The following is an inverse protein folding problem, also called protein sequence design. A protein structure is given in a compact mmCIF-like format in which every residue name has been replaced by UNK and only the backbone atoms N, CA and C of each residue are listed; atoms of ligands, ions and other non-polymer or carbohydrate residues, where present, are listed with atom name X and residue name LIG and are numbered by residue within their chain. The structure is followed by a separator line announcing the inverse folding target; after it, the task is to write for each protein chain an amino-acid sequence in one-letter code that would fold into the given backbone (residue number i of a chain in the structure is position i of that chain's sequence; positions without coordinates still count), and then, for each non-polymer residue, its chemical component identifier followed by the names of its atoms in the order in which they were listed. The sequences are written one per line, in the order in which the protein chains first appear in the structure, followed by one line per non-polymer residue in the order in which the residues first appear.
data_IF_916100757334
#
_entry.id   IF_916100757334
#
_cell.length_a   1.000
_cell.length_b   1.000
_cell.length_c   1.000
_cell.angle_alpha   90.00
_cell.angle_beta   90.00
_cell.angle_gamma   90.00
#
_symmetry.space_group_name_H-M   'P 1'
#
loop_
_entity.id
_entity.type
_entity.pdbx_description
1 polymer ?
#
# COMPACT_ATOMS: atom_id res chain seq x y z
N UNK A 1 -42.01 69.24 -24.34
CA UNK A 1 -43.81 68.79 -24.23
C UNK A 1 -43.85 67.92 -23.74
N UNK A 2 -44.49 67.63 -22.44
CA UNK A 2 -45.31 66.82 -22.31
C UNK A 2 -45.95 65.70 -22.60
N UNK A 3 -46.67 65.00 -21.83
CA UNK A 3 -47.73 64.71 -20.85
C UNK A 3 -47.79 63.56 -20.40
N UNK A 4 -47.45 63.46 -18.81
CA UNK A 4 -48.59 63.12 -18.08
C UNK A 4 -49.69 62.43 -17.89
N UNK A 5 -49.56 61.48 -16.41
CA UNK A 5 -50.78 61.00 -16.37
C UNK A 5 -51.11 59.90 -16.42
N UNK A 6 -51.58 58.62 -15.67
CA UNK A 6 -52.55 58.60 -14.69
C UNK A 6 -52.92 57.21 -13.74
N UNK A 7 -52.61 57.32 -12.63
CA UNK A 7 -52.97 56.40 -11.60
C UNK A 7 -53.98 55.11 -12.03
N UNK A 8 -53.92 54.12 -11.20
CA UNK A 8 -55.07 53.56 -10.41
C UNK A 8 -54.17 52.30 -9.40
N UNK A 9 -54.71 52.17 -8.28
CA UNK A 9 -55.19 52.10 -7.04
C UNK A 9 -55.85 50.61 -7.79
N UNK A 10 -55.07 49.41 -7.52
CA UNK A 10 -56.28 48.16 -6.78
C UNK A 10 -55.70 47.15 -5.75
N UNK A 11 -56.37 47.84 -4.55
CA UNK A 11 -55.98 46.95 -3.21
C UNK A 11 -57.01 45.64 -3.69
N UNK A 12 -56.47 44.52 -3.49
CA UNK A 12 -56.80 43.17 -2.61
C UNK A 12 -56.07 42.10 -2.45
N UNK A 13 -55.98 41.86 -0.95
CA UNK A 13 -55.67 40.59 -0.60
C UNK A 13 -54.30 40.12 -0.62
N UNK A 14 -53.51 40.29 0.91
CA UNK A 14 -52.58 38.86 0.89
C UNK A 14 -52.85 37.08 0.58
N UNK A 15 -52.16 36.90 -0.48
CA UNK A 15 -52.41 35.34 -0.24
C UNK A 15 -51.64 35.07 0.71
N UNK A 16 -51.84 33.83 1.11
CA UNK A 16 -50.99 32.61 2.33
C UNK A 16 -50.03 32.21 1.77
N UNK A 17 -48.93 32.29 2.62
CA UNK A 17 -47.39 31.97 1.97
C UNK A 17 -47.67 30.38 2.54
N UNK A 18 -47.19 29.38 1.54
CA UNK A 18 -47.27 28.07 1.82
C UNK A 18 -46.08 27.84 2.91
N UNK A 19 -46.61 26.82 3.84
CA UNK A 19 -45.51 26.54 4.74
C UNK A 19 -44.37 25.79 4.74
N UNK A 20 -43.49 26.68 5.02
CA UNK A 20 -42.23 25.92 4.99
C UNK A 20 -41.99 24.58 5.07
N UNK A 21 -41.57 23.61 4.46
CA UNK A 21 -41.18 21.80 4.81
C UNK A 21 -40.79 22.07 6.18
N UNK A 22 -41.15 21.64 7.53
CA UNK A 22 -40.64 20.84 8.45
C UNK A 22 -39.18 19.85 8.11
N UNK A 23 -38.19 20.53 8.02
CA UNK A 23 -36.72 19.81 8.40
C UNK A 23 -37.11 18.88 9.39
N UNK A 24 -36.63 17.79 8.95
CA UNK A 24 -36.91 16.10 9.73
C UNK A 24 -35.48 16.47 10.79
N UNK A 25 -35.12 15.89 11.64
CA UNK A 25 -34.64 16.20 13.13
C UNK A 25 -33.15 15.55 12.51
N UNK A 26 -32.18 16.36 12.34
CA UNK A 26 -31.37 16.20 12.19
C UNK A 26 -30.99 14.66 13.17
N UNK A 27 -30.49 13.71 12.38
CA UNK A 27 -30.08 12.36 13.18
C UNK A 27 -28.91 12.73 14.36
N UNK A 28 -29.18 12.67 15.86
CA UNK A 28 -27.79 12.34 16.06
C UNK A 28 -26.30 12.60 15.67
N UNK A 29 -25.43 12.57 15.52
CA UNK A 29 -24.26 12.32 15.45
C UNK A 29 -23.46 10.89 16.16
N UNK A 30 -24.32 9.74 15.26
CA UNK A 30 -24.14 8.21 16.06
C UNK A 30 -22.01 7.84 15.97
N UNK A 31 -22.12 7.45 17.34
CA UNK A 31 -20.48 7.17 17.38
C UNK A 31 -20.33 6.65 16.37
N UNK A 32 -18.83 7.02 15.83
CA UNK A 32 -18.39 5.88 15.14
C UNK A 32 -18.14 4.31 15.21
N UNK A 33 -18.62 3.90 14.41
CA UNK A 33 -18.11 2.47 14.68
C UNK A 33 -17.21 2.02 14.84
N UNK A 34 -16.63 0.88 15.98
CA UNK A 34 -15.23 0.84 16.38
C UNK A 34 -14.16 0.25 15.31
N UNK A 35 -14.59 -0.06 14.13
CA UNK A 35 -13.58 -0.62 13.07
C UNK A 35 -13.06 0.74 12.44
N UNK A 36 -13.77 1.62 12.62
CA UNK A 36 -13.47 3.40 11.40
C UNK A 36 -13.04 4.03 12.58
N UNK A 37 -12.96 4.37 14.00
CA UNK A 37 -12.13 4.61 15.08
C UNK A 37 -10.80 3.96 14.93
N UNK A 38 -11.23 2.94 14.25
CA UNK A 38 -9.34 1.72 14.42
C UNK A 38 -9.04 2.72 13.20
N UNK A 39 -9.54 3.00 12.15
CA UNK A 39 -9.19 3.09 10.58
C UNK A 39 -8.29 4.31 10.78
N UNK A 40 -9.27 5.59 11.92
CA UNK A 40 -8.69 6.84 11.99
C UNK A 40 -7.91 7.22 12.60
N UNK A 41 -7.52 6.08 13.83
CA UNK A 41 -6.28 6.09 14.60
C UNK A 41 -4.87 5.83 13.99
N UNK A 42 -5.37 4.88 12.86
CA UNK A 42 -4.28 3.99 12.22
C UNK A 42 -3.70 5.36 11.41
N UNK A 43 -4.47 6.58 10.67
CA UNK A 43 -3.99 6.83 9.64
C UNK A 43 -3.50 8.63 10.48
N UNK A 44 -4.28 8.72 11.56
CA UNK A 44 -3.71 9.92 12.06
C UNK A 44 -2.14 9.44 12.70
N UNK A 45 -1.84 8.44 13.36
CA UNK A 45 -0.24 8.15 13.22
C UNK A 45 0.48 7.85 11.90
N UNK A 46 -0.07 7.55 10.86
CA UNK A 46 0.18 7.84 9.23
C UNK A 46 1.03 6.24 9.24
N UNK A 47 0.39 5.33 9.52
CA UNK A 47 1.01 4.21 9.72
C UNK A 47 0.42 3.67 7.90
N UNK A 48 0.95 2.56 6.91
CA UNK A 48 0.48 1.99 6.11
C UNK A 48 -0.76 1.76 5.87
N UNK A 49 -1.63 1.39 4.55
CA UNK A 49 -2.28 1.07 4.28
C UNK A 49 -2.12 -0.65 4.58
N UNK A 50 -1.38 -1.07 4.57
CA UNK A 50 -1.43 -2.30 4.86
C UNK A 50 -1.30 -3.14 6.35
N UNK A 51 -0.57 -2.14 7.30
CA UNK A 51 -1.09 -2.13 8.83
C UNK A 51 -2.26 -1.55 8.77
N UNK A 52 -3.09 -0.67 8.24
CA UNK A 52 -4.26 -0.84 8.11
C UNK A 52 -5.28 -2.40 8.09
N UNK A 53 -5.22 -2.78 6.89
CA UNK A 53 -5.45 -3.87 6.86
C UNK A 53 -5.13 -4.99 7.37
N UNK A 54 -3.87 -5.39 8.23
CA UNK A 54 -3.75 -6.60 8.62
C UNK A 54 -4.40 -6.05 10.51
N UNK A 55 -3.78 -4.55 11.14
CA UNK A 55 -4.83 -4.74 12.13
C UNK A 55 -6.08 -4.51 12.31
N UNK A 56 -7.10 -4.35 11.30
CA UNK A 56 -8.51 -4.36 11.09
C UNK A 56 -8.34 -6.02 11.02
N UNK A 57 -7.92 -6.43 10.77
CA UNK A 57 -8.19 -8.32 10.27
C UNK A 57 -7.95 -8.76 11.59
N UNK A 58 -7.14 -8.66 12.21
CA UNK A 58 -6.47 -8.75 13.33
C UNK A 58 -7.75 -9.11 14.58
N UNK A 59 -8.30 -7.63 14.49
CA UNK A 59 -9.03 -7.43 15.77
C UNK A 59 -10.56 -7.99 15.25
N UNK A 60 -10.68 -7.85 13.65
CA UNK A 60 -12.17 -8.57 13.56
C UNK A 60 -12.07 -10.10 13.81
N UNK A 61 -10.68 -10.65 13.77
CA UNK A 61 -11.04 -12.28 14.36
C UNK A 61 -10.67 -12.16 15.57
N UNK A 62 -10.66 -11.56 16.55
CA UNK A 62 -10.65 -11.27 18.40
C UNK A 62 -11.55 -11.32 18.06
N UNK A 63 -12.43 -10.28 18.00
CA UNK A 63 -14.02 -10.07 17.99
C UNK A 63 -14.97 -11.20 17.96
N UNK A 64 -14.40 -11.62 16.23
CA UNK A 64 -15.72 -12.79 16.31
C UNK A 64 -15.19 -14.15 17.12
N UNK A 65 -13.80 -14.71 17.41
CA UNK A 65 -12.93 -15.41 18.29
C UNK A 65 -14.14 -15.26 19.98
N UNK A 66 -14.32 -14.29 20.30
CA UNK A 66 -14.84 -14.51 21.28
C UNK A 66 -16.61 -13.88 21.40
N UNK A 67 -17.29 -14.75 20.45
CA UNK A 67 -18.54 -14.18 19.99
C UNK A 67 -19.08 -13.21 19.50
N UNK A 68 -18.40 -11.82 18.98
CA UNK A 68 -18.77 -10.82 18.95
C UNK A 68 -19.15 -10.11 19.95
N UNK A 69 -18.15 -10.31 21.26
CA UNK A 69 -18.55 -9.48 22.33
C UNK A 69 -17.65 -7.78 21.60
N UNK A 70 -17.96 -6.86 22.34
CA UNK A 70 -17.47 -5.63 22.24
C UNK A 70 -15.65 -6.01 23.05
N UNK A 71 -14.62 -5.27 22.43
CA UNK A 71 -13.79 -5.33 22.97
C UNK A 71 -13.33 -4.27 24.30
N UNK A 72 -14.58 -3.49 24.71
CA UNK A 72 -14.18 -2.76 25.99
C UNK A 72 -14.64 -3.50 26.71
N UNK A 73 -15.32 -4.67 26.94
CA UNK A 73 -15.93 -5.36 27.80
C UNK A 73 -14.73 -7.24 28.11
N UNK A 74 -13.47 -6.75 27.13
CA UNK A 74 -12.76 -7.94 26.92
C UNK A 74 -11.65 -7.01 28.09
N UNK A 75 -9.87 -8.31 28.04
CA UNK A 75 -9.00 -7.71 28.99
C UNK A 75 -8.22 -8.48 28.53
N UNK A 76 -6.54 -8.64 29.36
CA UNK A 76 -5.95 -9.66 29.43
C UNK A 76 -5.74 -11.19 29.23
N UNK A 77 -7.07 -11.46 29.64
CA UNK A 77 -7.53 -12.79 29.86
C UNK A 77 -8.25 -13.51 28.53
N UNK A 78 -8.79 -12.49 27.85
CA UNK A 78 -9.01 -12.62 26.55
C UNK A 78 -8.27 -12.37 25.44
N UNK A 79 -7.62 -11.50 25.71
CA UNK A 79 -5.67 -11.36 24.25
C UNK A 79 -5.44 -12.49 24.82
N UNK A 80 -4.56 -13.33 25.86
CA UNK A 80 -4.03 -14.37 26.17
C UNK A 80 -4.84 -15.50 25.70
N UNK A 81 -6.26 -16.13 26.13
CA UNK A 81 -7.06 -16.94 25.68
C UNK A 81 -6.66 -17.29 24.13
N UNK A 82 -7.03 -15.60 22.79
CA UNK A 82 -6.86 -15.82 21.56
C UNK A 82 -5.48 -16.04 21.06
N UNK A 83 -4.39 -15.23 21.60
CA UNK A 83 -3.44 -15.41 21.02
C UNK A 83 -2.79 -17.03 21.43
N UNK A 84 -3.46 -17.78 22.50
CA UNK A 84 -2.22 -19.17 22.62
C UNK A 84 -3.47 -20.25 21.78
N UNK A 85 -5.07 -19.77 21.31
CA UNK A 85 -5.46 -20.54 20.46
C UNK A 85 -5.10 -20.61 19.06
N UNK A 86 -4.50 -19.29 18.66
CA UNK A 86 -3.58 -18.91 17.56
C UNK A 86 -2.13 -19.82 17.60
N UNK A 87 -1.64 -20.07 18.49
CA UNK A 87 -0.64 -21.08 18.70
C UNK A 87 -0.86 -22.50 18.43
N UNK A 88 -2.10 -23.12 19.35
CA UNK A 88 -1.91 -24.10 19.39
C UNK A 88 -3.22 -24.68 18.71
N UNK A 89 -4.08 -24.32 18.01
CA UNK A 89 -5.06 -24.53 17.24
C UNK A 89 -4.79 -23.87 15.48
N UNK A 90 -4.15 -22.96 14.99
CA UNK A 90 -4.03 -22.53 13.94
C UNK A 90 -2.44 -22.92 13.53
N UNK A 91 -1.68 -23.13 14.49
CA UNK A 91 -0.14 -23.27 14.58
C UNK A 91 0.50 -22.01 13.95
N UNK A 92 0.13 -20.87 13.92
CA UNK A 92 0.99 -19.47 13.52
C UNK A 92 2.45 -19.36 14.09
N UNK A 93 3.13 -18.89 12.81
CA UNK A 93 4.52 -18.79 13.64
C UNK A 93 4.37 -17.33 14.48
N UNK A 94 5.21 -17.43 14.91
CA UNK A 94 5.66 -16.36 16.44
C UNK A 94 5.51 -14.65 15.56
N UNK A 95 5.79 -15.27 14.37
CA UNK A 95 5.91 -13.39 14.18
C UNK A 95 4.56 -13.15 13.58
N UNK A 96 3.49 -13.83 13.41
CA UNK A 96 2.13 -13.95 12.90
C UNK A 96 1.07 -13.57 14.40
N UNK A 97 1.93 -14.47 15.58
CA UNK A 97 0.45 -14.29 16.66
C UNK A 97 1.60 -12.84 17.09
N UNK A 98 2.65 -12.43 17.17
CA UNK A 98 3.28 -11.11 17.54
C UNK A 98 2.33 -9.99 16.64
N UNK A 99 2.08 -10.44 15.38
CA UNK A 99 1.64 -9.03 15.02
C UNK A 99 0.14 -9.53 15.49
N UNK A 100 -0.67 -10.17 15.47
CA UNK A 100 -2.14 -10.30 16.04
C UNK A 100 -2.07 -9.76 17.74
N UNK A 101 -0.74 -9.55 18.74
CA UNK A 101 -0.78 -9.38 19.70
C UNK A 101 -0.61 -7.42 19.81
N UNK A 102 0.07 -6.97 18.23
CA UNK A 102 0.26 -5.70 18.16
C UNK A 102 -0.67 -4.81 17.97
N UNK A 103 -1.41 -5.51 16.41
CA UNK A 103 -2.90 -4.91 16.63
C UNK A 103 -3.51 -5.00 17.80
N UNK A 104 -3.88 -5.82 19.02
CA UNK A 104 -4.99 -6.10 20.06
C UNK A 104 -3.93 -4.53 20.89
N UNK A 105 -3.00 -4.82 20.89
CA UNK A 105 -2.59 -3.65 22.14
C UNK A 105 -2.84 -2.47 21.13
N UNK A 106 -2.46 -2.06 20.09
CA UNK A 106 -3.01 -0.38 19.50
C UNK A 106 -4.25 -0.29 19.38
N UNK A 107 -5.48 -1.39 19.42
CA UNK A 107 -6.91 -1.00 19.78
C UNK A 107 -7.10 -0.67 21.08
N UNK A 108 -6.50 -0.91 22.26
CA UNK A 108 -6.72 -1.08 23.68
C UNK A 108 -6.14 0.26 23.71
N UNK A 109 -4.83 0.65 23.85
CA UNK A 109 -3.94 1.85 24.07
C UNK A 109 -4.72 2.76 23.45
N UNK A 110 -5.00 2.85 22.02
CA UNK A 110 -5.15 3.90 21.06
C UNK A 110 -6.01 4.41 21.12
N UNK A 111 -6.78 3.06 20.91
CA UNK A 111 -8.60 3.44 20.53
C UNK A 111 -9.68 3.32 21.50
N UNK A 112 -9.30 2.38 22.31
CA UNK A 112 -10.11 2.01 23.44
C UNK A 112 -9.64 3.14 24.85
N UNK A 113 -8.71 3.38 25.19
CA UNK A 113 -7.62 4.30 25.93
C UNK A 113 -7.81 3.47 27.21
N UNK A 114 -7.60 2.22 27.05
CA UNK A 114 -7.42 1.29 28.23
C UNK A 114 -5.77 0.80 27.97
N UNK A 115 -5.51 1.21 29.42
CA UNK A 115 -4.21 -0.02 29.70
C UNK A 115 -4.48 -1.44 29.76
N UNK A 116 -3.47 -2.35 29.29
CA UNK A 116 -3.48 -3.63 28.73
C UNK A 116 -1.68 -3.80 29.56
N UNK A 117 -2.39 -4.82 31.25
CA UNK A 117 -1.34 -4.68 31.94
C UNK A 117 -0.49 -6.74 31.35
N UNK A 118 0.31 -6.62 31.96
CA UNK A 118 0.99 -7.63 31.82
C UNK A 118 0.17 -8.86 31.30
N UNK A 119 0.30 -9.55 29.78
CA UNK A 119 -0.53 -10.46 29.38
C UNK A 119 -0.08 -12.09 30.05
N UNK A 120 -0.34 -12.56 30.81
CA UNK A 120 0.04 -13.95 31.46
C UNK A 120 -0.64 -14.86 31.18
N UNK A 121 -0.13 -16.34 30.82
CA UNK A 121 -0.72 -17.54 30.48
C UNK A 121 -0.66 -17.51 28.63
N UNK A 122 0.36 -16.65 28.17
CA UNK A 122 0.34 -17.20 26.68
C UNK A 122 0.72 -17.84 26.46
N UNK A 123 0.32 -18.70 25.74
CA UNK A 123 1.25 -20.18 24.68
C UNK A 123 2.01 -19.24 23.76
N UNK A 124 3.04 -19.41 23.39
CA UNK A 124 4.02 -18.77 22.33
C UNK A 124 4.27 -19.59 21.39
N UNK A 125 3.54 -19.17 20.44
CA UNK A 125 4.31 -20.23 19.21
C UNK A 125 5.52 -20.01 18.82
N UNK A 126 6.18 -21.17 18.70
CA UNK A 126 7.98 -21.56 18.95
C UNK A 126 8.09 -20.68 17.79
N UNK A 127 9.87 -20.22 17.51
CA UNK A 127 10.41 -19.18 16.47
C UNK A 127 11.76 -20.06 16.69
N UNK A 128 11.27 -20.96 15.47
CA UNK A 128 12.03 -21.43 14.60
C UNK A 128 13.62 -20.73 14.13
N UNK A 129 15.06 -20.70 14.63
CA UNK A 129 15.83 -20.50 14.04
C UNK A 129 16.08 -20.56 12.82
N UNK A 130 16.26 -19.69 11.63
CA UNK A 130 16.08 -20.49 10.10
C UNK A 130 17.37 -19.14 9.63
N UNK A 131 18.39 -19.80 9.25
CA UNK A 131 19.64 -19.45 8.70
C UNK A 131 18.74 -18.61 7.29
N UNK A 132 19.38 -17.78 6.89
CA UNK A 132 18.98 -16.80 5.55
C UNK A 132 19.79 -17.93 4.45
N UNK A 133 18.68 -17.93 3.70
CA UNK A 133 19.55 -17.91 2.51
C UNK A 133 20.38 -17.60 1.50
N UNK A 134 21.39 -17.93 1.41
CA UNK A 134 22.90 -17.28 0.22
C UNK A 134 22.47 -17.87 -1.02
N UNK A 135 22.80 -16.99 -1.58
CA UNK A 135 23.36 -17.97 -3.44
C UNK A 135 24.67 -17.57 -3.41
N UNK A 136 25.38 -18.13 -4.54
CA UNK A 136 26.45 -18.03 -4.81
C UNK A 136 26.17 -17.11 -5.98
N UNK A 137 27.33 -16.11 -6.62
CA UNK A 137 27.43 -16.20 -7.62
C UNK A 137 26.88 -16.55 -9.41
N UNK A 138 27.21 -18.23 -9.12
CA UNK A 138 26.68 -18.99 -9.97
C UNK A 138 25.34 -19.18 -10.09
N UNK A 139 25.26 -19.94 -8.82
CA UNK A 139 23.30 -19.33 -8.71
C UNK A 139 22.59 -18.47 -9.41
N UNK A 140 23.20 -16.80 -8.77
CA UNK A 140 22.41 -16.07 -9.82
C UNK A 140 23.02 -15.94 -11.13
N UNK A 141 23.47 -16.32 -11.36
CA UNK A 141 23.82 -16.51 -12.90
C UNK A 141 22.71 -17.44 -13.89
N UNK A 142 22.86 -18.70 -13.41
CA UNK A 142 21.99 -19.44 -13.69
C UNK A 142 20.33 -19.11 -13.68
N UNK A 143 20.01 -18.82 -12.83
CA UNK A 143 18.57 -17.68 -12.26
C UNK A 143 18.18 -16.83 -13.27
N UNK A 144 19.43 -15.91 -13.47
CA UNK A 144 19.15 -14.66 -14.35
C UNK A 144 19.18 -15.57 -15.53
N UNK A 145 19.86 -16.50 -16.28
CA UNK A 145 19.75 -17.22 -17.81
C UNK A 145 18.41 -17.69 -17.96
N UNK A 146 17.23 -17.80 -16.94
CA UNK A 146 16.20 -18.19 -17.15
C UNK A 146 14.80 -17.19 -16.96
N UNK A 147 15.32 -15.84 -16.90
CA UNK A 147 14.47 -14.36 -16.91
C UNK A 147 14.07 -14.08 -17.96
N UNK A 148 13.38 -13.15 -18.07
CA UNK A 148 13.17 -12.54 -19.36
C UNK A 148 13.03 -11.36 -19.09
N UNK A 149 13.31 -10.22 -19.99
CA UNK A 149 13.84 -8.74 -19.71
C UNK A 149 13.03 -8.07 -18.65
N UNK A 150 12.27 -7.74 -18.64
CA UNK A 150 11.46 -7.09 -17.66
C UNK A 150 11.65 -7.74 -15.99
N UNK A 151 11.55 -8.94 -15.99
CA UNK A 151 11.96 -9.67 -14.49
C UNK A 151 13.80 -9.82 -14.60
N UNK A 152 14.33 -9.98 -15.66
CA UNK A 152 15.39 -9.72 -15.47
C UNK A 152 16.19 -8.75 -14.72
N UNK A 153 15.09 -7.26 -15.30
CA UNK A 153 15.60 -6.10 -14.76
C UNK A 153 15.96 -5.67 -13.75
N UNK A 154 14.68 -6.48 -13.64
CA UNK A 154 14.08 -6.46 -11.55
C UNK A 154 15.20 -6.79 -10.76
N UNK A 155 15.08 -8.40 -11.23
CA UNK A 155 16.11 -8.69 -10.14
C UNK A 155 17.85 -8.83 -10.42
N UNK A 156 18.39 -8.02 -11.29
CA UNK A 156 19.05 -7.64 -11.68
C UNK A 156 19.76 -6.04 -10.61
N UNK A 157 18.31 -5.49 -10.67
CA UNK A 157 18.23 -4.04 -9.54
C UNK A 157 18.04 -4.69 -8.26
N UNK A 158 17.76 -5.65 -7.82
CA UNK A 158 17.71 -6.08 -6.54
C UNK A 158 19.17 -6.85 -6.17
N UNK A 159 19.66 -7.08 -7.03
CA UNK A 159 21.16 -8.02 -6.92
C UNK A 159 22.28 -6.81 -6.65
N UNK A 160 22.13 -6.09 -7.71
CA UNK A 160 23.43 -5.04 -7.95
C UNK A 160 23.26 -3.69 -7.77
N UNK A 161 21.82 -3.02 -6.82
CA UNK A 161 21.65 -2.30 -6.43
C UNK A 161 20.94 -2.14 -5.29
N UNK A 162 20.92 -3.08 -4.51
CA UNK A 162 20.40 -3.59 -2.97
C UNK A 162 18.91 -3.37 -2.73
N UNK A 163 18.27 -3.34 -3.96
CA UNK A 163 16.54 -2.80 -3.78
C UNK A 163 15.71 -4.02 -2.95
N UNK A 164 14.93 -3.49 -1.60
CA UNK A 164 13.65 -4.04 -1.92
C UNK A 164 12.89 -4.04 -2.89
N UNK A 165 12.18 -5.41 -2.59
CA UNK A 165 11.35 -5.70 -3.96
C UNK A 165 10.18 -4.53 -3.84
N UNK A 166 9.84 -3.98 -2.86
CA UNK A 166 9.41 -2.90 -3.24
C UNK A 166 9.03 -1.42 -3.58
N UNK A 167 10.17 -1.15 -2.94
CA UNK A 167 11.50 -0.45 -3.96
C UNK A 167 11.29 -0.38 -5.47
N UNK A 168 11.80 -1.32 -5.74
CA UNK A 168 12.07 -1.69 -7.18
C UNK A 168 10.92 -1.18 -7.86
N UNK A 169 9.78 -1.82 -7.41
CA UNK A 169 8.83 -1.72 -8.04
C UNK A 169 7.99 -0.59 -8.22
N UNK A 170 8.52 0.05 -7.22
CA UNK A 170 7.92 1.43 -6.73
C UNK A 170 8.88 2.78 -7.43
N UNK A 171 9.61 2.54 -8.40
CA UNK A 171 10.96 3.01 -8.89
C UNK A 171 9.61 3.79 -9.87
N UNK A 172 10.16 5.24 -10.10
CA UNK A 172 9.55 6.32 -11.20
C UNK A 172 11.07 6.55 -12.17
N UNK A 173 10.48 6.94 -13.22
CA UNK A 173 11.36 7.34 -14.32
C UNK A 173 12.30 8.35 -13.83
N UNK A 174 11.84 9.19 -12.94
CA UNK A 174 12.86 10.84 -12.63
C UNK A 174 13.63 10.04 -11.52
N UNK A 175 13.44 8.44 -10.45
CA UNK A 175 14.35 8.53 -10.16
C UNK A 175 15.54 7.81 -10.38
N UNK A 176 15.76 7.36 -11.70
CA UNK A 176 16.99 6.65 -12.42
C UNK A 176 17.60 8.37 -12.83
N UNK A 177 18.71 8.44 -12.13
CA UNK A 177 19.62 9.22 -12.82
C UNK A 177 20.99 8.36 -13.61
N UNK A 178 21.07 8.55 -15.18
CA UNK A 178 22.23 7.62 -15.75
C UNK A 178 22.82 8.45 -16.15
N UNK A 179 23.24 10.09 -15.56
CA UNK A 179 24.25 10.97 -15.63
C UNK A 179 25.56 10.84 -14.65
N UNK A 180 24.58 10.99 -12.98
CA UNK A 180 25.15 10.29 -11.80
C UNK A 180 25.22 8.74 -11.73
N UNK A 181 24.99 8.52 -12.49
CA UNK A 181 24.77 6.23 -12.00
C UNK A 181 24.60 6.16 -10.73
N UNK A 182 22.95 6.69 -10.32
CA UNK A 182 22.49 6.75 -8.92
C UNK A 182 20.63 6.15 -9.22
N UNK A 183 20.65 5.67 -8.19
CA UNK A 183 18.91 5.08 -7.88
C UNK A 183 18.73 6.63 -6.76
N UNK A 184 17.82 6.82 -6.88
CA UNK A 184 16.86 7.55 -5.86
C UNK A 184 15.93 6.76 -5.22
N UNK A 185 16.20 5.74 -3.74
CA UNK A 185 15.03 5.08 -3.21
C UNK A 185 14.50 6.02 -2.14
N UNK A 186 13.12 6.38 -2.84
CA UNK A 186 12.06 7.23 -2.06
C UNK A 186 11.47 6.35 -1.05
N UNK A 187 10.88 7.04 0.33
CA UNK A 187 10.31 6.17 1.75
C UNK A 187 10.92 4.85 1.99
N UNK A 188 12.11 4.86 1.70
CA UNK A 188 12.76 3.50 2.33
C UNK A 188 12.34 3.07 3.60
N UNK A 189 13.23 1.70 4.11
CA UNK A 189 13.16 1.37 5.69
C UNK A 189 13.10 3.06 6.70
N UNK A 190 12.05 2.95 7.71
CA UNK A 190 11.90 4.20 8.17
C UNK A 190 11.56 5.34 7.42
N UNK A 191 11.02 5.66 6.69
CA UNK A 191 10.53 6.71 5.72
C UNK A 191 11.90 7.86 5.01
N UNK A 192 12.80 6.69 5.38
CA UNK A 192 14.18 7.86 4.70
C UNK A 192 14.58 7.00 3.73
N UNK A 193 14.88 8.79 2.45
CA UNK A 193 15.69 8.46 0.99
C UNK A 193 17.05 7.98 1.27
N UNK A 194 17.21 7.35 -0.28
CA UNK A 194 18.68 7.25 -0.03
C UNK A 194 18.71 7.19 -1.84
N UNK A 195 20.28 7.62 -1.87
CA UNK A 195 21.01 7.06 -2.95
C UNK A 195 21.83 5.66 -3.03
N UNK A 196 21.63 4.76 -3.91
CA UNK A 196 22.49 3.53 -4.38
C UNK A 196 23.02 3.74 -5.67
N UNK A 197 23.98 3.11 -6.26
CA UNK A 197 24.07 2.84 -7.63
C UNK A 197 23.48 2.22 -8.62
N UNK A 198 23.54 2.52 -9.60
CA UNK A 198 23.15 2.12 -11.05
C UNK A 198 24.08 1.36 -11.42
N UNK A 199 23.61 -0.16 -11.42
CA UNK A 199 24.59 -1.35 -12.21
C UNK A 199 24.66 -1.18 -13.31
N UNK A 200 26.47 -0.80 -13.75
CA UNK A 200 26.66 -0.93 -15.09
C UNK A 200 25.53 -1.60 -16.45
N UNK A 201 25.91 -2.88 -15.74
CA UNK A 201 25.49 -4.34 -16.73
C UNK A 201 23.68 -4.15 -17.03
N UNK A 202 23.07 -2.84 -16.07
CA UNK A 202 21.61 -2.60 -15.70
C UNK A 202 20.79 -1.59 -16.91
N UNK A 203 22.40 -0.44 -16.88
CA UNK A 203 22.25 0.76 -17.89
C UNK A 203 21.21 0.82 -19.60
N UNK A 204 22.28 -0.13 -19.76
CA UNK A 204 21.80 -0.17 -21.41
C UNK A 204 19.90 -0.54 -21.36
N UNK A 205 20.19 -1.79 -21.20
CA UNK A 205 18.82 -2.80 -20.99
C UNK A 205 17.99 -2.19 -20.30
N UNK A 206 17.82 -0.85 -19.27
CA UNK A 206 16.77 -0.39 -18.43
C UNK A 206 16.72 1.00 -19.87
N UNK A 207 17.63 1.53 -20.57
CA UNK A 207 17.41 2.67 -21.72
C UNK A 207 16.22 2.22 -22.18
N UNK A 208 16.74 0.99 -22.81
CA UNK A 208 16.12 0.35 -23.88
C UNK A 208 14.35 0.34 -23.58
N UNK A 209 14.04 -0.53 -22.20
CA UNK A 209 12.63 -0.68 -21.56
C UNK A 209 12.38 0.67 -21.06
N UNK A 210 12.99 1.21 -20.61
CA UNK A 210 12.61 3.24 -20.61
C UNK A 210 11.46 3.70 -21.93
N UNK A 211 12.44 3.25 -23.18
CA UNK A 211 11.75 4.15 -24.43
C UNK A 211 10.38 2.87 -24.59
N UNK A 212 10.39 1.98 -24.46
CA UNK A 212 9.26 0.84 -24.72
C UNK A 212 8.43 1.85 -23.51
N UNK A 213 8.64 1.89 -22.49
CA UNK A 213 7.75 2.24 -21.50
C UNK A 213 6.71 3.63 -22.19
N UNK A 214 7.86 4.66 -22.31
CA UNK A 214 7.65 5.80 -23.08
C UNK A 214 6.61 5.72 -23.88
N UNK A 215 7.10 5.23 -24.96
CA UNK A 215 5.89 4.38 -26.29
C UNK A 215 4.65 3.92 -25.64
N UNK A 216 4.34 3.05 -24.73
CA UNK A 216 3.20 2.51 -23.78
C UNK A 216 2.57 4.01 -23.46
N UNK A 217 2.94 4.74 -22.90
CA UNK A 217 3.08 5.99 -22.00
C UNK A 217 1.95 6.68 -22.77
N UNK A 218 2.86 6.94 -24.06
CA UNK A 218 2.26 8.05 -25.03
C UNK A 218 1.14 7.56 -25.29
N UNK A 219 0.88 6.10 -25.98
CA UNK A 219 -0.51 5.91 -26.25
C UNK A 219 -1.59 5.83 -25.33
N UNK A 220 -1.48 5.65 -23.90
CA UNK A 220 -1.97 5.86 -23.02
C UNK A 220 -2.25 7.44 -23.39
N UNK A 221 -1.51 8.58 -22.64
CA UNK A 221 -1.67 9.83 -23.19
C UNK A 221 -3.09 9.79 -24.10
N UNK A 222 -2.68 9.82 -25.44
CA UNK A 222 -3.36 9.42 -26.87
C UNK A 222 -4.77 9.53 -26.45
N UNK A 223 -5.22 8.36 -25.17
CA UNK A 223 -6.70 7.84 -24.96
C UNK A 223 -7.27 8.42 -23.68
N UNK A 224 -6.51 9.47 -23.47
CA UNK A 224 -6.77 10.24 -22.44
C UNK A 224 -6.69 9.72 -21.12
N UNK A 225 -5.93 8.76 -21.33
CA UNK A 225 -5.37 7.97 -20.22
C UNK A 225 -4.26 8.58 -19.76
N UNK A 226 -3.20 7.52 -19.02
CA UNK A 226 -1.44 7.78 -18.69
C UNK A 226 -1.61 8.71 -17.51
N UNK A 227 -2.31 8.62 -16.42
CA UNK A 227 -2.54 9.12 -15.19
C UNK A 227 -1.93 8.29 -14.04
N UNK A 228 -0.73 8.57 -13.14
CA UNK A 228 -0.33 7.46 -11.65
C UNK A 228 -0.82 8.56 -10.69
N UNK A 229 -0.86 7.52 -9.66
CA UNK A 229 -0.78 8.05 -8.56
C UNK A 229 -0.38 8.24 -8.07
N UNK A 230 0.15 9.95 -7.55
CA UNK A 230 0.82 10.61 -6.92
C UNK A 230 1.49 10.71 -5.22
N UNK A 231 2.43 10.80 -4.14
CA UNK A 231 2.33 10.58 -2.93
C UNK A 231 1.82 11.69 -2.05
N UNK A 232 0.60 11.95 -1.47
CA UNK A 232 0.60 12.69 -0.46
C UNK A 232 -0.11 13.28 -0.84
N UNK A 233 -0.41 14.67 -0.51
CA UNK A 233 -1.01 16.10 -1.35
C UNK A 233 -0.57 16.58 -2.90
N UNK A 234 0.90 16.20 -3.34
CA UNK A 234 0.84 16.33 -4.30
C UNK A 234 0.21 16.40 -5.66
N UNK A 235 -1.04 15.32 -5.64
CA UNK A 235 -1.78 15.62 -6.79
C UNK A 235 -3.12 16.81 -6.67
N UNK A 236 -3.20 17.16 -5.21
CA UNK A 236 -3.93 18.20 -5.40
C UNK A 236 -3.15 19.68 -5.48
N UNK A 237 -1.94 20.05 -5.49
CA UNK A 237 -0.91 21.09 -5.86
C UNK A 237 -0.61 20.93 -7.07
N UNK A 238 -0.47 20.16 -8.06
CA UNK A 238 -0.12 19.89 -8.86
C UNK A 238 -1.07 18.87 -10.03
N UNK A 239 -2.21 18.70 -9.97
CA UNK A 239 -3.26 18.32 -10.97
C UNK A 239 -2.73 17.51 -12.08
N UNK A 240 -1.57 17.99 -12.94
CA UNK A 240 -1.30 17.34 -14.02
C UNK A 240 -0.42 16.54 -13.94
N UNK A 241 0.76 16.80 -12.88
CA UNK A 241 2.01 16.00 -13.12
C UNK A 241 1.74 14.69 -12.70
N UNK A 242 0.63 14.27 -12.17
CA UNK A 242 0.79 12.25 -12.46
C UNK A 242 0.55 12.23 -13.70
N UNK A 243 0.29 12.99 -14.82
CA UNK A 243 0.70 12.73 -16.55
C UNK A 243 1.95 12.35 -16.87
N UNK A 244 2.87 13.40 -16.40
CA UNK A 244 4.16 13.83 -16.78
C UNK A 244 4.98 12.35 -16.81
N UNK A 245 5.67 12.19 -17.76
CA UNK A 245 6.59 11.28 -18.35
C UNK A 245 7.41 10.55 -16.67
N UNK A 246 8.08 12.01 -15.75
CA UNK A 246 9.27 11.63 -14.41
C UNK A 246 8.44 10.74 -13.77
N UNK A 247 7.20 10.90 -13.70
CA UNK A 247 6.24 9.91 -12.46
C UNK A 247 5.89 8.91 -12.88
N UNK A 248 5.83 8.55 -14.01
CA UNK A 248 5.75 7.62 -14.81
C UNK A 248 6.49 5.87 -13.73
N UNK A 249 5.67 5.22 -13.80
CA UNK A 249 6.54 3.88 -12.95
C UNK A 249 8.05 3.13 -14.18
N UNK A 250 8.42 2.89 -13.63
CA UNK A 250 9.62 2.18 -14.10
C UNK A 250 9.30 0.48 -14.72
N UNK A 251 8.51 0.22 -13.91
CA UNK A 251 7.33 -1.28 -14.39
C UNK A 251 6.05 -1.04 -14.02
N UNK A 252 5.28 -0.37 -14.85
CA UNK A 252 3.96 -0.35 -14.96
C UNK A 252 3.24 -1.42 -14.92
N UNK A 253 2.04 -1.58 -14.07
CA UNK A 253 1.51 -3.07 -14.66
C UNK A 253 0.34 -3.01 -15.84
N UNK A 254 0.04 -3.89 -16.43
CA UNK A 254 -0.42 -4.21 -17.64
C UNK A 254 -1.52 -3.34 -17.89
N UNK A 255 -2.71 -3.49 -16.71
CA UNK A 255 -3.84 -3.02 -16.66
C UNK A 255 -4.30 -1.63 -16.16
N UNK A 256 -4.76 -1.02 -16.21
CA UNK A 256 -5.63 0.20 -15.38
C UNK A 256 -6.45 -0.51 -14.29
N UNK A 257 -6.42 0.49 -13.40
CA UNK A 257 -7.72 0.70 -12.35
C UNK A 257 -8.33 1.50 -11.99
N UNK A 258 -9.22 1.90 -11.41
CA UNK A 258 -10.40 2.75 -10.92
C UNK A 258 -10.09 2.99 -9.52
N UNK A 259 -9.29 4.38 -9.72
CA UNK A 259 -9.27 4.95 -8.31
C UNK A 259 -10.91 5.41 -7.77
N UNK A 260 -11.07 4.10 -6.75
CA UNK A 260 -12.37 4.53 -6.05
C UNK A 260 -12.96 5.83 -5.23
N UNK A 261 -12.07 7.10 -5.41
CA UNK A 261 -12.01 8.17 -4.47
C UNK A 261 -12.22 9.22 -6.01
N UNK A 262 -11.69 9.33 -6.66
CA UNK A 262 -12.09 10.03 -8.01
C UNK A 262 -12.50 9.78 -8.75
N UNK A 263 -13.00 8.13 -9.06
CA UNK A 263 -13.22 7.73 -10.20
C UNK A 263 -12.45 7.54 -11.39
N UNK A 264 -11.04 8.38 -11.80
CA UNK A 264 -9.65 8.50 -12.48
C UNK A 264 -9.65 6.84 -12.91
N UNK A 265 -8.91 6.90 -14.06
CA UNK A 265 -8.95 5.52 -14.38
C UNK A 265 -7.26 5.95 -14.15
N UNK A 266 -6.69 5.21 -13.39
CA UNK A 266 -4.81 5.13 -13.29
C UNK A 266 -4.21 4.05 -13.81
N UNK A 267 -2.65 4.01 -14.22
CA UNK A 267 -1.99 2.75 -13.58
C UNK A 267 -0.87 2.89 -12.67
N UNK A 268 -1.00 1.82 -11.73
CA UNK A 268 -0.16 1.35 -10.67
C UNK A 268 1.50 0.23 -11.36
N UNK A 269 1.97 0.13 -10.64
CA UNK A 269 3.00 -0.36 -10.71
C UNK A 269 2.55 -1.67 -10.83
N UNK A 270 3.40 -2.14 -11.36
CA UNK A 270 3.47 -4.12 -11.09
C UNK A 270 3.53 -4.43 -10.00
N UNK A 271 2.66 -5.66 -9.70
CA UNK A 271 2.31 -6.56 -8.26
C UNK A 271 3.21 -7.40 -7.90
N UNK A 272 3.72 -7.17 -6.85
CA UNK A 272 4.56 -8.25 -6.26
C UNK A 272 4.66 -9.43 -6.52
N UNK A 273 3.52 -9.96 -6.96
CA UNK A 273 3.25 -11.28 -7.01
C UNK A 273 3.77 -11.87 -8.26
N UNK A 274 4.20 -10.85 -9.37
CA UNK A 274 4.60 -11.36 -10.66
C UNK A 274 6.01 -11.69 -10.67
N UNK A 275 6.70 -10.36 -9.76
CA UNK A 275 7.91 -10.97 -10.11
C UNK A 275 8.36 -12.43 -8.92
N UNK A 276 7.98 -12.46 -8.03
CA UNK A 276 7.62 -13.70 -6.86
C UNK A 276 7.76 -14.79 -7.94
N UNK A 277 6.41 -15.29 -8.63
CA UNK A 277 6.02 -16.50 -9.51
C UNK A 277 7.46 -16.49 -10.65
N UNK A 278 7.94 -15.43 -10.81
CA UNK A 278 9.00 -14.90 -12.41
C UNK A 278 10.20 -16.26 -11.33
N UNK A 279 9.91 -15.01 -10.33
CA UNK A 279 11.42 -15.55 -9.90
C UNK A 279 11.39 -17.69 -9.25
N UNK A 280 10.37 -17.70 -8.53
CA UNK A 280 10.37 -18.99 -8.32
C UNK A 280 10.13 -20.05 -9.30
N UNK A 281 9.79 -19.54 -10.80
CA UNK A 281 9.78 -20.33 -11.54
C UNK A 281 11.10 -20.69 -12.36
N UNK A 282 12.00 -19.54 -12.19
CA UNK A 282 13.49 -19.20 -12.58
C UNK A 282 14.17 -20.03 -11.84
N UNK A 283 14.17 -20.15 -10.72
CA UNK A 283 14.93 -20.85 -9.88
C UNK A 283 14.65 -22.65 -9.56
N UNK A 284 13.20 -22.95 -10.18
CA UNK A 284 12.95 -23.93 -10.14
C UNK A 284 13.93 -24.33 -12.29
N UNK A 285 13.30 -24.08 -13.14
CA UNK A 285 14.33 -23.52 -14.14
C UNK A 285 15.70 -24.06 -14.14
N UNK A 286 16.00 -23.25 -13.41
CA UNK A 286 17.95 -23.51 -12.62
C UNK A 286 18.33 -24.77 -12.02
N UNK A 287 17.83 -25.36 -11.81
CA UNK A 287 18.00 -26.45 -10.90
C UNK A 287 18.15 -26.59 -9.32
N UNK A 288 17.86 -25.30 -8.85
CA UNK A 288 18.41 -25.20 -7.82
C UNK A 288 17.14 -25.31 -6.69
N UNK A 289 17.86 -26.12 -5.91
CA UNK A 289 16.91 -26.54 -4.18
C UNK A 289 16.64 -25.24 -3.53
N UNK A 290 17.31 -24.44 -3.50
CA UNK A 290 17.31 -23.62 -2.39
C UNK A 290 15.96 -22.94 -2.42
N UNK A 291 15.43 -22.57 -1.44
CA UNK A 291 14.20 -21.59 -1.19
C UNK A 291 14.27 -19.95 -1.54
N UNK A 292 15.00 -19.93 -2.43
CA UNK A 292 14.96 -18.65 -3.12
C UNK A 292 13.68 -17.53 -3.32
N UNK A 293 13.84 -16.61 -2.70
CA UNK A 293 13.16 -15.17 -3.31
C UNK A 293 13.51 -13.76 -3.88
N UNK A 294 12.72 -13.22 -4.08
CA UNK A 294 13.56 -11.70 -4.63
C UNK A 294 14.41 -11.25 -3.57
N UNK A 295 14.30 -11.56 -2.24
CA UNK A 295 15.00 -11.11 -1.40
C UNK A 295 15.98 -11.34 -1.07
N UNK A 296 15.94 -12.65 -1.52
CA UNK A 296 17.78 -13.43 -1.15
C UNK A 296 18.35 -13.14 -1.95
N UNK A 297 18.08 -12.41 -3.30
CA UNK A 297 19.11 -11.33 -4.10
C UNK A 297 20.12 -10.53 -3.63
N UNK A 298 19.52 -9.88 -2.36
CA UNK A 298 20.19 -8.88 -1.68
C UNK A 298 21.06 -9.57 -0.77
N UNK A 299 21.14 -10.71 -0.15
CA UNK A 299 22.24 -11.65 0.69
C UNK A 299 22.95 -12.20 -0.38
N UNK A 300 23.91 -12.18 -1.15
CA UNK A 300 24.90 -13.14 -1.84
C UNK A 300 26.02 -12.76 -1.18
N UNK A 301 26.85 -13.68 -1.24
CA UNK A 301 28.17 -14.30 -1.21
C UNK A 301 28.99 -13.53 -1.65
N UNK A 302 29.83 -12.10 -1.19
CA UNK A 302 30.32 -11.47 -1.65
C UNK A 302 31.96 -12.59 -2.31
#
# INVERSE_FOLDING_TARGET
METANIYRLNRDRPAASPAAPTAKPTSSPQKPKLLDQVRQAIRTRHYSYMTEKAYVGWIKRFIFFHNKRHPAEMGEAEIAQFLSALAQEKHVSASTQNQALNALLFLYHEVLGKEIGYINGVVRAKRPIRLPVVLTRQEVRSILGCLDSSDWLMVMLLYGAGLRLMECLRLRVKDIDFGANQILVRAGKGDKDRHTMLPAAVKEPLAKHLELIRRHHQRDLERGLGRVALPNALERKYPNVGKEWGWQWVFPATSHYIDKVTGERRRHHLHESVLQKAVKEAVRKAGIFKPASPHTFRNVST
#
